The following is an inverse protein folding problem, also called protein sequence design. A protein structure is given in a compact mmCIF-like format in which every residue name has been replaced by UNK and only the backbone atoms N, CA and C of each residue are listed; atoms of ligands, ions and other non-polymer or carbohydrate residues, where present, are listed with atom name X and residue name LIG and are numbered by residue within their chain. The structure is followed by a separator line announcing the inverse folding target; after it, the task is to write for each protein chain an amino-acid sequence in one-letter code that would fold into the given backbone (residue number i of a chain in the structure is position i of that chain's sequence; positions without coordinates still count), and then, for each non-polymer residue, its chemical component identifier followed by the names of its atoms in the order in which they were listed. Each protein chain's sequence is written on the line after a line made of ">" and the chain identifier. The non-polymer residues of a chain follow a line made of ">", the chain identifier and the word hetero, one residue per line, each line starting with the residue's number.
data_IF_409913748081
#
_entry.id   IF_409913748081
#
_cell.length_a   1.000
_cell.length_b   1.000
_cell.length_c   1.000
_cell.angle_alpha   90.00
_cell.angle_beta   90.00
_cell.angle_gamma   90.00
#
_symmetry.space_group_name_H-M   'P 1'
#
loop_
_entity.id
_entity.type
_entity.pdbx_description
1 polymer ?
#
# COMPACT_ATOMS: atom_id res chain seq x y z
N UNK A 1 -49.65 50.51 -22.56
CA UNK A 1 -49.70 50.25 -20.85
C UNK A 1 -50.59 48.73 -20.63
N UNK A 2 -50.20 47.86 -20.24
CA UNK A 2 -50.68 46.58 -19.83
C UNK A 2 -49.97 46.03 -18.79
N UNK A 3 -50.11 46.19 -17.51
CA UNK A 3 -49.21 45.99 -16.37
C UNK A 3 -49.70 43.93 -16.46
N UNK A 4 -48.81 42.91 -16.45
CA UNK A 4 -48.99 41.62 -16.36
C UNK A 4 -48.75 41.46 -14.75
N UNK A 5 -49.93 41.31 -13.98
CA UNK A 5 -49.54 40.53 -12.44
C UNK A 5 -48.86 39.46 -12.36
N UNK A 6 -47.75 39.65 -11.94
CA UNK A 6 -47.37 38.49 -11.45
C UNK A 6 -47.44 37.87 -10.16
N UNK A 7 -48.92 37.28 -10.31
CA UNK A 7 -49.29 36.23 -9.04
C UNK A 7 -48.02 35.78 -8.44
N UNK A 8 -48.04 36.38 -6.97
CA UNK A 8 -47.08 35.16 -5.98
C UNK A 8 -48.35 33.86 -6.46
N UNK A 9 -47.12 32.68 -6.07
CA UNK A 9 -47.66 31.69 -5.57
C UNK A 9 -47.84 31.29 -3.93
N UNK A 10 -49.27 30.53 -3.55
CA UNK A 10 -49.77 30.90 -2.07
C UNK A 10 -48.65 30.63 -1.60
N UNK A 11 -48.21 30.81 -0.55
CA UNK A 11 -47.19 30.55 0.28
C UNK A 11 -47.08 29.35 1.48
N UNK A 12 -48.48 28.49 1.26
CA UNK A 12 -49.01 27.92 2.49
C UNK A 12 -49.20 26.45 1.54
N UNK A 13 -48.53 26.36 0.51
CA UNK A 13 -48.47 24.72 0.05
C UNK A 13 -47.40 24.31 0.94
N UNK A 14 -47.47 23.34 1.28
CA UNK A 14 -46.14 22.15 2.38
C UNK A 14 -45.57 22.13 1.07
N UNK A 15 -44.27 22.55 1.28
CA UNK A 15 -42.72 22.28 1.07
C UNK A 15 -42.95 20.28 1.10
N UNK A 16 -43.75 19.81 -0.14
CA UNK A 16 -43.28 17.99 -0.29
C UNK A 16 -41.92 18.16 0.10
N UNK A 17 -41.44 17.68 1.36
CA UNK A 17 -39.98 17.39 1.69
C UNK A 17 -39.76 15.86 0.84
N UNK A 18 -39.06 16.05 -0.14
CA UNK A 18 -38.65 15.15 -0.72
C UNK A 18 -37.61 14.52 -0.27
N UNK A 19 -38.46 13.40 0.50
CA UNK A 19 -37.70 12.21 1.19
C UNK A 19 -36.48 12.01 0.41
N UNK A 20 -35.57 12.83 0.95
CA UNK A 20 -33.69 12.49 0.43
C UNK A 20 -33.72 12.01 1.74
N UNK A 21 -33.83 10.37 1.27
CA UNK A 21 -33.31 9.45 2.10
C UNK A 21 -31.80 9.65 2.59
N UNK A 22 -30.85 9.92 3.64
CA UNK A 22 -29.74 9.80 3.51
C UNK A 22 -28.84 9.10 2.92
N UNK A 23 -28.21 9.50 2.34
CA UNK A 23 -27.65 8.40 0.76
C UNK A 23 -26.40 8.67 1.67
N UNK A 24 -26.27 7.23 2.63
CA UNK A 24 -24.84 6.99 3.24
C UNK A 24 -23.70 6.62 2.85
N UNK A 25 -23.50 8.01 1.69
CA UNK A 25 -22.20 8.39 1.07
C UNK A 25 -20.65 8.09 1.38
N UNK A 26 -20.60 6.90 2.34
CA UNK A 26 -19.55 6.28 3.39
C UNK A 26 -19.14 4.71 2.40
N UNK A 27 -18.55 4.77 1.22
CA UNK A 27 -17.83 3.84 0.13
C UNK A 27 -16.74 3.34 1.12
N UNK A 28 -16.76 2.25 1.60
CA UNK A 28 -15.28 1.87 2.41
C UNK A 28 -14.37 1.55 1.37
N UNK A 29 -13.23 2.23 1.61
CA UNK A 29 -11.78 1.22 0.85
C UNK A 29 -12.45 -0.27 -0.07
N UNK A 30 -12.75 -1.09 1.25
CA UNK A 30 -12.97 -2.48 0.61
C UNK A 30 -14.00 -2.50 -0.07
N UNK A 31 -14.95 -1.76 -0.47
CA UNK A 31 -16.21 -1.37 -1.16
C UNK A 31 -15.80 -1.51 -2.76
N UNK A 32 -14.55 -1.01 -2.59
CA UNK A 32 -13.82 -0.57 -3.97
C UNK A 32 -13.77 -2.27 -4.55
N UNK A 33 -13.87 -2.00 -6.14
CA UNK A 33 -13.61 -3.44 -6.65
C UNK A 33 -12.59 -3.47 -6.82
N UNK A 34 -11.36 -4.99 -7.02
CA UNK A 34 -10.18 -5.44 -6.38
C UNK A 34 -9.23 -4.73 -7.57
N UNK A 35 -9.78 -4.64 -8.69
CA UNK A 35 -8.54 -3.83 -9.56
C UNK A 35 -8.25 -2.40 -9.07
N UNK A 36 -9.49 -1.75 -8.55
CA UNK A 36 -9.17 -0.22 -7.89
C UNK A 36 -7.89 -0.25 -6.90
N UNK A 37 -8.49 -1.21 -5.92
CA UNK A 37 -7.64 -1.79 -4.60
C UNK A 37 -5.92 -1.96 -5.17
N UNK A 38 -5.75 -2.79 -5.98
CA UNK A 38 -4.62 -3.25 -6.80
C UNK A 38 -4.07 -2.06 -7.20
N UNK A 39 -4.89 -1.00 -7.35
CA UNK A 39 -4.32 0.26 -8.58
C UNK A 39 -3.90 1.52 -7.56
N UNK A 40 -4.23 1.19 -6.31
CA UNK A 40 -4.06 1.68 -5.20
C UNK A 40 -2.57 1.25 -4.09
N UNK A 41 -2.77 -0.07 -4.16
CA UNK A 41 -1.37 -0.74 -3.79
C UNK A 41 -0.21 -0.39 -4.67
N UNK A 42 -0.17 -0.53 -5.93
CA UNK A 42 0.81 -0.36 -6.91
C UNK A 42 1.33 1.31 -6.70
N UNK A 43 0.54 1.98 -6.00
CA UNK A 43 0.81 3.55 -5.96
C UNK A 43 1.87 4.14 -4.90
N UNK A 44 1.17 2.91 -3.71
CA UNK A 44 1.15 3.49 -2.39
C UNK A 44 2.48 2.50 -2.63
N UNK A 45 2.40 1.58 -2.70
CA UNK A 45 3.68 0.27 -2.03
C UNK A 45 5.23 0.38 -2.99
N UNK A 46 5.20 1.17 -4.11
CA UNK A 46 6.02 1.01 -5.00
C UNK A 46 7.15 2.68 -4.61
N UNK A 47 7.93 1.81 -3.51
CA UNK A 47 9.24 2.89 -2.81
C UNK A 47 10.50 2.53 -4.02
N UNK A 48 10.53 1.43 -4.59
CA UNK A 48 11.72 1.34 -5.22
C UNK A 48 12.84 0.59 -4.49
N UNK A 49 13.77 0.83 -4.23
CA UNK A 49 15.08 -0.07 -3.36
C UNK A 49 14.54 -0.23 -1.62
N UNK A 50 14.79 -1.24 -1.39
CA UNK A 50 14.27 -1.42 0.05
C UNK A 50 16.07 -1.80 0.64
N UNK A 51 16.64 -0.83 1.61
CA UNK A 51 18.17 -1.63 2.71
C UNK A 51 17.03 -2.62 3.31
N UNK A 52 17.44 -4.16 3.24
CA UNK A 52 17.00 -5.21 4.14
C UNK A 52 17.89 -5.12 5.71
N UNK A 53 18.93 -3.61 5.93
CA UNK A 53 19.97 -3.54 6.94
C UNK A 53 19.93 -2.28 7.27
N UNK A 54 18.80 -1.56 7.41
CA UNK A 54 18.44 0.10 7.72
C UNK A 54 19.38 0.47 9.12
N UNK A 55 20.16 1.42 8.51
CA UNK A 55 21.11 2.45 9.34
C UNK A 55 20.30 3.12 10.11
N UNK A 56 20.78 3.69 11.62
CA UNK A 56 19.78 3.81 12.39
C UNK A 56 19.38 5.64 11.77
N UNK A 57 19.86 5.85 10.64
CA UNK A 57 19.56 6.75 9.99
C UNK A 57 18.78 6.89 8.72
N UNK A 58 18.51 5.26 8.40
CA UNK A 58 17.24 5.02 7.39
C UNK A 58 16.13 5.54 7.93
N UNK A 59 14.93 6.29 6.65
CA UNK A 59 13.93 6.70 6.89
C UNK A 59 13.08 5.35 6.77
N UNK A 60 12.13 5.00 8.15
CA UNK A 60 11.44 3.74 7.82
C UNK A 60 10.58 4.13 6.93
N UNK A 61 10.12 2.63 6.11
CA UNK A 61 9.17 2.69 5.29
C UNK A 61 7.81 3.01 5.38
N UNK A 62 7.38 4.18 4.71
CA UNK A 62 5.94 4.58 5.48
C UNK A 62 4.54 3.42 5.14
N UNK A 63 5.06 2.91 3.72
CA UNK A 63 4.32 1.59 3.32
C UNK A 63 4.21 0.19 3.61
N UNK A 64 4.62 0.00 5.03
CA UNK A 64 4.54 -1.03 5.94
C UNK A 64 3.45 -0.57 6.43
N UNK A 65 3.23 0.54 7.05
CA UNK A 65 1.76 0.80 7.97
C UNK A 65 0.45 0.31 6.88
N UNK A 66 0.40 0.41 5.65
CA UNK A 66 -1.16 -0.57 4.93
C UNK A 66 -1.13 -1.81 5.14
N UNK A 67 0.14 -2.59 5.08
CA UNK A 67 0.24 -3.81 5.46
C UNK A 67 -0.29 -4.36 7.04
N UNK A 68 -0.13 -3.60 7.65
CA UNK A 68 -0.56 -4.09 8.79
C UNK A 68 -1.57 -3.66 9.47
N UNK A 69 -2.40 -3.05 8.76
CA UNK A 69 -4.04 -2.72 8.87
C UNK A 69 -4.86 -3.68 8.96
N UNK A 70 -5.29 -4.83 8.30
CA UNK A 70 -6.21 -5.65 8.64
C UNK A 70 -5.34 -6.98 7.37
N UNK A 71 -5.97 -8.22 7.80
CA UNK A 71 -5.44 -9.14 7.25
C UNK A 71 -6.04 -9.39 5.30
N UNK A 72 -7.33 -8.79 5.28
CA UNK A 72 -7.79 -8.59 3.82
C UNK A 72 -6.67 -7.70 3.03
N UNK A 73 -6.17 -6.61 3.78
CA UNK A 73 -5.21 -6.00 2.52
C UNK A 73 -4.00 -6.61 2.52
N UNK A 74 -3.83 -7.32 3.85
CA UNK A 74 -2.15 -7.59 4.00
C UNK A 74 -2.18 -8.53 2.46
N UNK A 75 -3.13 -9.87 3.02
CA UNK A 75 -3.00 -10.64 2.12
C UNK A 75 -3.45 -10.33 0.33
N UNK A 76 -3.89 -8.88 -0.01
CA UNK A 76 -3.97 -8.26 -1.69
C UNK A 76 -2.43 -7.49 -1.84
N UNK A 77 -2.13 -6.61 -0.72
CA UNK A 77 -1.18 -6.03 -1.17
C UNK A 77 0.56 -6.42 -1.09
N UNK A 78 0.70 -7.63 -0.08
CA UNK A 78 1.66 -8.48 -0.19
C UNK A 78 2.65 -9.18 -1.05
N UNK A 79 1.74 -10.05 -2.28
CA UNK A 79 2.57 -10.35 -2.96
C UNK A 79 2.56 -8.63 -4.29
N UNK A 80 2.13 -7.68 -4.12
CA UNK A 80 2.05 -6.31 -4.79
C UNK A 80 3.16 -5.95 -4.47
N UNK A 81 4.01 -5.93 -2.93
CA UNK A 81 5.20 -5.24 -2.41
C UNK A 81 6.01 -5.86 -2.99
N UNK A 82 6.11 -7.32 -2.61
CA UNK A 82 7.03 -8.32 -2.75
C UNK A 82 7.70 -8.15 -4.61
N UNK A 83 6.60 -8.00 -4.97
CA UNK A 83 7.00 -8.52 -6.97
C UNK A 83 7.92 -6.68 -7.27
N UNK A 84 7.51 -5.71 -6.92
CA UNK A 84 7.90 -4.69 -7.23
C UNK A 84 8.74 -3.75 -6.48
N UNK A 85 9.11 -4.25 -5.71
CA UNK A 85 9.96 -3.76 -5.21
C UNK A 85 11.53 -4.31 -4.88
N UNK A 86 12.50 -3.57 -5.23
CA UNK A 86 14.17 -4.68 -5.09
C UNK A 86 14.44 -4.23 -3.57
N UNK A 87 15.08 -5.06 -3.13
CA UNK A 87 15.80 -5.44 -1.88
C UNK A 87 17.46 -5.34 -1.92
N UNK A 88 17.86 -4.24 -1.17
CA UNK A 88 19.39 -4.29 -1.25
C UNK A 88 19.92 -5.12 -0.03
N UNK A 89 20.69 -5.85 -0.16
CA UNK A 89 21.53 -6.85 0.50
C UNK A 89 23.19 -6.25 0.89
N UNK A 90 23.47 -5.11 0.14
CA UNK A 90 24.99 -4.70 0.15
C UNK A 90 25.65 -4.79 1.15
N UNK A 91 25.09 -4.74 2.29
CA UNK A 91 25.99 -4.69 3.91
C UNK A 91 26.20 -6.11 4.11
N UNK A 92 25.47 -7.16 3.14
CA UNK A 92 26.18 -8.75 3.68
C UNK A 92 27.33 -8.91 2.97
N UNK A 93 27.62 -8.57 1.61
CA UNK A 93 28.48 -9.05 0.87
C UNK A 93 29.96 -8.14 1.35
N UNK A 94 29.92 -7.72 1.58
CA UNK A 94 31.42 -6.33 2.40
C UNK A 94 31.78 -7.13 3.80
N UNK A 95 30.84 -7.63 4.60
CA UNK A 95 30.83 -8.64 5.63
C UNK A 95 30.88 -10.14 5.38
N UNK A 96 31.14 -10.41 4.71
CA UNK A 96 31.17 -12.20 4.39
C UNK A 96 32.58 -12.13 5.38
N UNK A 97 32.64 -12.83 6.49
CA UNK A 97 34.00 -13.42 7.18
C UNK A 97 34.24 -14.46 5.97
N UNK A 98 35.68 -14.03 5.93
CA UNK A 98 36.70 -14.83 4.96
C UNK A 98 37.14 -16.22 5.50
N UNK A 99 35.96 -16.88 6.18
CA UNK A 99 36.10 -18.11 6.44
C UNK A 99 35.48 -19.69 5.68
N UNK A 100 35.18 -19.36 4.52
CA UNK A 100 35.39 -19.87 3.54
C UNK A 100 36.85 -19.81 2.91
N UNK A 101 37.93 -20.06 3.71
CA UNK A 101 39.00 -20.41 3.17
C UNK A 101 40.10 -22.00 4.14
N UNK A 102 39.13 -22.33 5.07
CA UNK A 102 40.02 -23.87 5.97
C UNK A 102 39.04 -24.63 5.54
N UNK A 103 39.58 -25.08 4.56
CA UNK A 103 39.18 -26.45 3.95
C UNK A 103 39.45 -27.57 2.58
N UNK A 104 40.43 -27.48 2.68
CA UNK A 104 41.69 -28.23 1.64
C UNK A 104 42.86 -28.40 1.99
N UNK A 105 42.90 -28.99 3.23
CA UNK A 105 44.78 -29.41 3.44
C UNK A 105 44.37 -30.90 4.16
N UNK A 106 43.93 -31.77 3.87
CA UNK A 106 43.35 -33.42 4.33
C UNK A 106 43.92 -34.48 3.58
N UNK A 107 44.45 -34.15 2.36
CA UNK A 107 44.41 -35.96 1.54
C UNK A 107 45.70 -35.88 0.81
N UNK A 108 46.88 -35.65 1.63
CA UNK A 108 48.26 -36.52 0.86
C UNK A 108 48.85 -36.65 2.20
N UNK A 109 48.76 -38.16 3.04
CA UNK A 109 49.49 -39.26 3.80
C UNK A 109 49.30 -39.94 3.95
N UNK A 110 49.08 -41.19 3.06
CA UNK A 110 49.02 -42.42 2.78
C UNK A 110 49.66 -43.15 1.84
N UNK A 111 50.63 -43.00 1.03
CA UNK A 111 51.44 -44.04 -0.09
C UNK A 111 52.91 -44.05 0.40
N UNK A 112 53.47 -44.99 1.00
CA UNK A 112 54.64 -45.67 0.78
C UNK A 112 54.53 -46.65 1.83
#
# INVERSE_FOLDING_TARGET
>A
MTHKQYSEPPCDAPFEANNHKPHNQFSSFLDLPAELRNSIYELVLHEGTFDVFPNQHSPKPQTLSLLSTCTQIRYEALPIFYSRNTFDFAFMVTHIPKFVRMGSSVYSLRSQ
#
